data_IF_218366597152
#
_entry.id   IF_218366597152
#
_cell.length_a   1.000
_cell.length_b   1.000
_cell.length_c   1.000
_cell.angle_alpha   90.00
_cell.angle_beta   90.00
_cell.angle_gamma   90.00
#
_symmetry.space_group_name_H-M   'P 1'
#
loop_
_entity.id
_entity.type
_entity.pdbx_description
1 polymer ?
#
# COMPACT_ATOMS: atom_id res chain seq x y z
N UNK A 1 28.27 -2.26 -23.02
CA UNK A 1 28.75 -2.39 -22.24
C UNK A 1 30.42 -1.57 -21.65
N UNK A 2 31.31 -1.17 -22.59
CA UNK A 2 32.50 -1.41 -21.92
C UNK A 2 32.81 -0.06 -20.60
N UNK A 3 31.86 1.05 -20.48
CA UNK A 3 31.96 1.91 -20.16
C UNK A 3 31.61 1.49 -18.17
N UNK A 4 30.39 0.53 -18.40
CA UNK A 4 29.96 0.14 -16.86
C UNK A 4 29.74 -1.23 -16.85
N UNK A 5 30.03 -2.13 -17.29
CA UNK A 5 29.61 -3.52 -17.36
C UNK A 5 28.65 -4.09 -17.57
N UNK A 6 27.61 -4.89 -17.48
CA UNK A 6 26.65 -5.96 -17.34
C UNK A 6 25.92 -6.15 -16.04
N UNK A 7 24.96 -7.11 -15.49
CA UNK A 7 25.19 -7.85 -14.64
C UNK A 7 25.72 -9.31 -14.67
N UNK A 8 26.50 -9.33 -15.87
CA UNK A 8 27.26 -10.76 -16.10
C UNK A 8 28.57 -10.51 -16.51
N UNK A 9 29.26 -9.04 -16.57
CA UNK A 9 30.81 -8.85 -16.93
C UNK A 9 30.86 -7.14 -16.03
N UNK A 10 32.30 -6.93 -15.90
CA UNK A 10 32.35 -6.30 -14.92
C UNK A 10 32.88 -4.93 -16.39
N UNK A 11 32.78 -3.70 -15.54
CA UNK A 11 33.16 -2.61 -16.38
C UNK A 11 34.94 -2.56 -16.55
N UNK A 12 35.10 -2.76 -18.04
CA UNK A 12 36.55 -2.67 -18.42
C UNK A 12 37.29 -1.18 -18.58
N UNK A 13 36.19 -0.27 -18.06
CA UNK A 13 37.15 1.61 -17.75
C UNK A 13 37.12 1.96 -16.72
N UNK A 14 36.19 1.38 -16.22
CA UNK A 14 36.23 1.77 -14.29
C UNK A 14 36.42 0.31 -13.28
N UNK A 15 37.82 0.43 -12.90
CA UNK A 15 38.35 -0.19 -11.88
C UNK A 15 37.46 -0.69 -10.79
N UNK A 16 36.92 -1.89 -10.56
CA UNK A 16 36.38 -1.93 -9.31
C UNK A 16 34.41 -1.58 -9.49
N UNK A 17 34.16 -1.36 -10.65
CA UNK A 17 32.73 -1.11 -10.62
C UNK A 17 31.95 -2.00 -10.95
N UNK A 18 30.95 -1.84 -10.25
CA UNK A 18 29.74 -3.20 -10.30
C UNK A 18 28.58 -2.88 -10.47
N UNK A 19 28.04 -2.93 -11.31
CA UNK A 19 26.80 -2.39 -11.55
C UNK A 19 25.41 -2.51 -10.50
N UNK A 20 24.82 -1.70 -9.89
CA UNK A 20 23.97 -1.87 -8.77
C UNK A 20 22.89 -2.49 -8.86
N UNK A 21 22.57 -3.67 -8.48
CA UNK A 21 21.35 -5.13 -8.19
C UNK A 21 19.63 -3.91 -7.91
N UNK A 22 18.75 -4.30 -8.74
CA UNK A 22 17.73 -3.36 -8.70
C UNK A 22 17.44 -4.21 -7.73
N UNK A 23 16.22 -3.20 -6.36
CA UNK A 23 16.05 -4.06 -5.35
C UNK A 23 14.91 -5.01 -5.87
N UNK A 24 14.08 -4.42 -6.69
CA UNK A 24 13.10 -5.23 -7.52
C UNK A 24 12.73 -5.96 -8.93
N UNK A 25 13.28 -7.26 -9.19
CA UNK A 25 12.88 -7.68 -9.81
C UNK A 25 12.20 -6.87 -11.26
N UNK A 26 10.60 -6.80 -10.48
CA UNK A 26 9.59 -6.73 -11.33
C UNK A 26 8.92 -5.27 -10.55
N UNK A 27 9.15 -3.79 -11.34
CA UNK A 27 9.09 -2.60 -10.41
C UNK A 27 7.19 -2.64 -11.45
N UNK A 28 5.91 -3.48 -11.79
CA UNK A 28 5.00 -3.51 -12.18
C UNK A 28 4.15 -3.82 -10.83
N UNK A 29 3.74 -2.74 -9.59
CA UNK A 29 3.27 -2.71 -8.61
C UNK A 29 1.91 -3.26 -8.94
N UNK A 30 1.25 -2.83 -9.99
CA UNK A 30 -0.21 -2.83 -10.19
C UNK A 30 -0.57 -4.21 -10.80
N UNK A 31 0.22 -4.62 -11.37
CA UNK A 31 -0.05 -6.17 -11.90
C UNK A 31 0.43 -7.49 -10.80
N UNK A 32 1.63 -6.82 -9.68
CA UNK A 32 1.47 -7.95 -8.43
C UNK A 32 0.78 -7.84 -7.25
N UNK A 33 -0.06 -6.61 -7.44
CA UNK A 33 -1.07 -6.21 -6.60
C UNK A 33 -2.72 -7.00 -6.79
N UNK A 34 -2.44 -7.03 -8.03
CA UNK A 34 -3.92 -7.75 -8.58
C UNK A 34 -3.90 -9.18 -9.09
N UNK A 35 -2.91 -10.03 -9.12
CA UNK A 35 -2.64 -10.83 -9.15
C UNK A 35 -3.43 -12.18 -8.43
N UNK A 36 -3.70 -13.09 -9.04
CA UNK A 36 -4.96 -14.03 -8.32
C UNK A 36 -4.07 -14.65 -7.46
N UNK A 37 -2.92 -15.16 -6.94
CA UNK A 37 -2.17 -15.43 -5.51
C UNK A 37 -1.92 -14.36 -4.85
N UNK A 38 -2.06 -13.25 -5.04
CA UNK A 38 -2.27 -12.13 -4.19
C UNK A 38 -3.71 -11.85 -3.61
N UNK A 39 -4.71 -11.75 -4.46
CA UNK A 39 -5.75 -11.76 -4.55
C UNK A 39 -6.83 -12.96 -3.61
N UNK A 40 -6.05 -14.18 -3.70
CA UNK A 40 -6.88 -15.32 -2.99
C UNK A 40 -6.64 -15.48 -1.60
N UNK A 41 -4.94 -14.91 -1.17
CA UNK A 41 -5.42 -14.27 0.21
C UNK A 41 -5.67 -13.11 1.28
N UNK A 42 -6.23 -12.37 -0.02
CA UNK A 42 -6.39 -10.61 0.88
C UNK A 42 -7.82 -10.85 1.17
N UNK A 43 -8.10 -9.97 2.66
CA UNK A 43 -9.15 -10.16 2.92
C UNK A 43 -9.78 -8.55 2.11
N UNK A 44 -11.49 -8.99 2.10
CA UNK A 44 -11.97 -7.69 0.97
C UNK A 44 -11.51 -6.54 1.95
N UNK A 45 -11.89 -5.74 0.85
CA UNK A 45 -11.87 -3.98 1.29
C UNK A 45 -12.51 -3.55 2.29
N UNK A 46 -12.41 -3.18 3.50
CA UNK A 46 -13.70 -2.62 4.58
C UNK A 46 -13.27 -0.94 3.90
N UNK A 47 -14.75 -0.29 2.81
CA UNK A 47 -14.11 1.01 2.63
C UNK A 47 -15.45 2.28 3.84
N UNK A 48 -15.72 1.01 5.36
CA UNK A 48 -16.15 2.02 5.57
C UNK A 48 -15.52 3.27 6.81
N UNK A 49 -15.84 4.57 6.32
CA UNK A 49 -15.12 5.69 6.80
C UNK A 49 -15.99 5.90 8.60
N UNK A 50 -15.48 5.15 9.63
CA UNK A 50 -16.48 6.13 10.87
C UNK A 50 -15.95 7.28 11.35
N UNK A 51 -17.04 7.92 10.84
CA UNK A 51 -16.66 9.65 11.84
C UNK A 51 -17.44 9.60 13.43
N UNK A 52 -16.36 10.55 14.06
CA UNK A 52 -16.83 10.87 15.07
C UNK A 52 -18.03 11.65 15.51
N UNK A 53 -19.09 10.56 16.55
CA UNK A 53 -20.71 10.84 16.44
C UNK A 53 -20.55 12.46 17.14
N UNK A 54 -21.18 13.16 17.07
CA UNK A 54 -21.56 14.90 18.04
C UNK A 54 -22.72 14.02 19.02
N UNK A 55 -21.54 14.39 20.37
CA UNK A 55 -22.81 13.86 21.41
C UNK A 55 -23.49 15.45 21.67
N UNK A 56 -24.71 14.88 21.25
CA UNK A 56 -25.88 15.48 21.32
C UNK A 56 -26.65 15.61 23.04
N UNK A 57 -26.62 16.57 23.94
CA UNK A 57 -26.94 16.54 24.98
C UNK A 57 -28.77 16.03 25.30
N UNK A 58 -29.24 14.91 25.56
CA UNK A 58 -30.40 14.36 25.48
C UNK A 58 -31.66 15.27 26.38
N UNK A 59 -30.72 15.84 27.48
CA UNK A 59 -32.24 17.06 28.26
C UNK A 59 -32.54 17.79 27.40
N UNK A 60 -31.47 18.44 26.08
CA UNK A 60 -31.88 19.86 25.18
C UNK A 60 -31.93 19.11 24.05
N UNK A 61 -32.02 17.78 23.30
CA UNK A 61 -32.46 16.99 22.17
C UNK A 61 -33.44 16.08 22.26
N UNK A 62 -34.46 16.17 21.90
CA UNK A 62 -35.73 15.16 21.92
C UNK A 62 -35.21 13.71 21.22
N UNK A 63 -34.83 13.74 20.00
CA UNK A 63 -34.23 12.60 18.86
C UNK A 63 -33.04 11.97 19.64
N UNK A 64 -32.42 12.38 20.82
CA UNK A 64 -31.44 11.81 21.19
C UNK A 64 -31.95 10.85 22.30
N UNK A 65 -32.96 12.07 23.47
CA UNK A 65 -33.80 11.38 24.52
C UNK A 65 -34.56 9.89 23.62
N UNK A 66 -34.92 9.91 22.69
CA UNK A 66 -35.62 8.91 21.95
C UNK A 66 -34.68 7.88 21.93
N UNK A 67 -33.72 8.18 21.38
CA UNK A 67 -32.46 6.83 20.63
C UNK A 67 -31.90 6.45 21.49
N UNK A 68 -31.60 6.69 23.35
CA UNK A 68 -31.04 6.23 24.39
C UNK A 68 -32.47 5.53 25.41
N UNK A 69 -33.53 6.03 25.16
CA UNK A 69 -35.08 5.42 26.00
C UNK A 69 -36.07 5.19 25.05
N UNK A 70 -35.39 4.31 23.84
CA UNK A 70 -37.04 4.05 23.38
C UNK A 70 -38.06 3.97 24.05
#
# INVERSE_FOLDING_TARGET
GQVYGSFDAPSQKKKGFVLPRPKMTNADLGRIINSDEVQSVVKPLNKEVKRREKRKNPLKNMAAVLKLNP
#
